data_IF_527174759563
#
_entry.id   IF_527174759563
#
_cell.length_a   1.000
_cell.length_b   1.000
_cell.length_c   1.000
_cell.angle_alpha   90.00
_cell.angle_beta   90.00
_cell.angle_gamma   90.00
#
_symmetry.space_group_name_H-M   'P 1'
#
loop_
_entity.id
_entity.type
_entity.pdbx_description
1 polymer ?
#
# COMPACT_ATOMS: atom_id res chain seq x y z
N UNK A 1 -9.66 9.98 -18.89
CA UNK A 1 -9.40 8.96 -19.26
C UNK A 1 -7.59 8.52 -18.60
N UNK A 2 -7.82 8.00 -17.87
CA UNK A 2 -5.97 7.74 -17.08
C UNK A 2 -4.99 7.71 -18.18
N UNK A 3 -4.03 8.44 -18.27
CA UNK A 3 -2.82 8.58 -19.53
C UNK A 3 -2.05 7.55 -18.69
N UNK A 4 -1.95 6.39 -19.68
CA UNK A 4 -0.78 5.14 -19.83
C UNK A 4 0.75 6.15 -19.40
N UNK A 5 1.18 6.35 -18.28
CA UNK A 5 2.63 6.65 -18.02
C UNK A 5 2.99 5.48 -18.58
N UNK A 6 3.71 5.58 -19.88
CA UNK A 6 4.76 5.01 -21.30
C UNK A 6 5.78 4.54 -19.87
N UNK A 7 6.35 4.98 -18.67
CA UNK A 7 7.41 5.10 -18.24
C UNK A 7 7.44 4.01 -16.76
N UNK A 8 6.74 3.46 -16.31
CA UNK A 8 6.22 2.57 -15.64
C UNK A 8 6.18 1.68 -15.56
N UNK A 9 6.93 0.19 -15.90
CA UNK A 9 7.35 -1.48 -15.70
C UNK A 9 6.92 -1.82 -14.50
N UNK A 10 5.84 -3.41 -14.45
CA UNK A 10 6.34 -4.32 -13.64
C UNK A 10 7.63 -4.91 -13.04
N UNK A 11 7.91 -5.02 -12.20
CA UNK A 11 9.26 -5.95 -12.53
C UNK A 11 9.07 -7.69 -11.83
N UNK A 12 10.01 -8.24 -12.76
CA UNK A 12 9.41 -9.78 -12.62
C UNK A 12 10.25 -10.43 -10.89
N UNK A 13 11.03 -9.78 -10.40
CA UNK A 13 11.71 -9.67 -9.27
C UNK A 13 11.75 -9.08 -8.51
N UNK A 14 10.49 -9.07 -7.47
CA UNK A 14 10.14 -7.64 -6.26
C UNK A 14 11.56 -7.70 -5.91
N UNK A 15 12.27 -6.30 -5.12
CA UNK A 15 13.23 -6.36 -4.54
C UNK A 15 12.89 -5.50 -3.42
N UNK A 16 12.15 -5.87 -2.42
CA UNK A 16 11.35 -5.07 -1.44
C UNK A 16 12.17 -3.89 -0.17
N UNK A 17 12.24 -2.74 0.36
CA UNK A 17 12.69 -2.56 1.30
C UNK A 17 11.88 -3.04 2.55
N UNK A 18 13.60 -3.82 3.23
CA UNK A 18 12.98 -4.81 4.29
C UNK A 18 12.69 -4.33 5.74
N UNK A 19 12.29 -2.92 5.86
CA UNK A 19 11.67 -2.31 6.77
C UNK A 19 10.52 -1.78 6.54
N UNK A 20 10.00 -2.30 5.53
CA UNK A 20 8.41 -1.35 4.61
C UNK A 20 7.09 -2.34 5.81
N UNK A 21 6.11 -2.25 5.67
CA UNK A 21 5.26 -3.38 5.80
C UNK A 21 4.75 -3.96 4.15
N UNK A 22 4.83 -3.56 2.97
CA UNK A 22 4.93 -4.21 2.11
C UNK A 22 6.10 -5.87 2.17
N UNK A 23 7.51 -5.61 3.09
CA UNK A 23 7.65 -6.54 3.20
C UNK A 23 7.12 -7.40 4.34
N UNK A 24 7.02 -6.52 5.15
CA UNK A 24 5.92 -7.78 6.06
C UNK A 24 5.14 -8.64 5.55
N UNK A 25 4.32 -8.06 4.71
CA UNK A 25 2.98 -8.88 4.16
C UNK A 25 3.97 -10.29 3.48
N UNK A 26 4.81 -9.52 2.41
CA UNK A 26 5.74 -10.58 1.64
C UNK A 26 6.04 -11.58 2.78
N UNK A 27 6.31 -11.48 3.75
CA UNK A 27 7.07 -12.48 4.85
C UNK A 27 5.70 -13.03 5.75
N UNK A 28 4.54 -13.01 5.66
CA UNK A 28 3.24 -13.25 6.10
C UNK A 28 2.42 -14.01 4.88
N UNK A 29 3.47 -14.40 3.16
CA UNK A 29 2.54 -14.94 2.38
C UNK A 29 2.06 -14.09 1.64
N UNK A 30 1.66 -12.99 2.12
CA UNK A 30 0.72 -12.26 1.25
C UNK A 30 1.22 -11.70 -0.25
N UNK A 31 0.46 -11.17 -1.29
CA UNK A 31 0.25 -11.07 -2.56
C UNK A 31 1.44 -9.21 -2.54
N UNK A 32 2.52 -9.74 -3.02
CA UNK A 32 3.18 -8.47 -3.57
C UNK A 32 3.69 -8.43 -4.76
N UNK A 33 3.50 -6.80 -5.07
CA UNK A 33 4.14 -6.61 -6.58
C UNK A 33 4.88 -5.12 -6.61
N UNK A 34 5.92 -4.87 -7.64
CA UNK A 34 6.79 -3.60 -7.19
C UNK A 34 6.74 -3.71 -8.79
N UNK A 35 6.74 -2.32 -8.90
CA UNK A 35 6.84 -1.62 -10.21
C UNK A 35 7.82 -0.42 -10.22
N UNK A 36 8.42 -0.06 -11.34
CA UNK A 36 9.61 1.07 -11.29
C UNK A 36 9.27 1.89 -12.28
N UNK A 37 9.32 3.38 -11.82
CA UNK A 37 9.55 4.01 -12.78
C UNK A 37 11.43 4.30 -13.88
N UNK A 38 10.85 3.66 -14.73
CA UNK A 38 11.84 4.45 -15.87
C UNK A 38 13.03 5.04 -15.95
N UNK A 39 12.33 6.58 -15.26
CA UNK A 39 12.95 7.77 -15.54
C UNK A 39 13.55 8.37 -14.11
N UNK A 40 12.64 7.73 -13.14
CA UNK A 40 13.59 8.39 -11.47
C UNK A 40 13.86 6.87 -11.11
N UNK A 41 13.73 5.83 -11.49
CA UNK A 41 14.09 4.58 -11.04
C UNK A 41 13.56 4.17 -9.55
N UNK A 42 12.81 5.58 -9.10
CA UNK A 42 12.02 4.80 -8.46
C UNK A 42 10.78 3.70 -7.83
N UNK A 43 10.79 3.12 -7.11
CA UNK A 43 9.61 1.69 -6.89
C UNK A 43 8.95 2.24 -6.39
N UNK A 44 7.01 1.68 -6.74
CA UNK A 44 6.00 1.72 -6.23
C UNK A 44 5.73 -0.20 -5.66
N UNK A 45 6.11 0.17 -4.59
CA UNK A 45 5.74 -1.38 -3.89
C UNK A 45 4.17 -1.36 -3.22
N UNK A 46 3.56 -2.70 -3.67
CA UNK A 46 2.23 -2.58 -2.97
C UNK A 46 1.69 -4.35 -2.61
N UNK A 47 1.42 -4.67 -1.09
CA UNK A 47 0.95 -5.78 -0.78
C UNK A 47 -0.20 -5.44 -0.31
N UNK A 48 -0.53 -7.00 -0.65
CA UNK A 48 -2.23 -7.17 0.04
C UNK A 48 -2.04 -8.51 0.93
N UNK A 49 -2.71 -8.64 2.12
CA UNK A 49 -2.22 -9.71 2.99
C UNK A 49 -3.79 -10.28 3.34
N UNK A 50 -4.74 -11.21 3.44
CA UNK A 50 -5.70 -11.60 4.27
C UNK A 50 -5.59 -11.68 5.54
N UNK A 51 -5.72 -11.55 6.29
CA UNK A 51 -5.58 -12.22 7.61
C UNK A 51 -6.65 -12.18 8.71
N UNK A 52 -6.60 -13.14 9.73
CA UNK A 52 -7.43 -12.99 10.66
C UNK A 52 -7.80 -11.98 11.85
N UNK A 53 -9.11 -11.76 11.94
CA UNK A 53 -9.76 -10.37 13.15
C UNK A 53 -8.85 -9.80 13.79
N UNK A 54 -7.77 -10.70 14.50
CA UNK A 54 -7.26 -10.93 15.81
C UNK A 54 -5.88 -9.98 14.96
N UNK A 55 -5.63 -10.17 13.91
CA UNK A 55 -4.49 -9.90 13.37
C UNK A 55 -4.41 -8.55 12.97
N UNK A 56 -6.03 -8.53 12.28
CA UNK A 56 -5.87 -7.08 11.68
C UNK A 56 -6.29 -6.30 13.01
N UNK A 57 -6.84 -6.14 13.66
CA UNK A 57 -7.17 -5.24 14.79
C UNK A 57 -5.74 -4.81 15.32
N UNK A 58 -4.51 -5.87 15.87
CA UNK A 58 -3.49 -5.89 16.16
C UNK A 58 -2.47 -4.72 14.82
N UNK A 59 -2.72 -4.60 14.02
CA UNK A 59 -2.12 -3.93 13.03
C UNK A 59 -2.66 -2.57 12.87
N UNK A 60 -3.98 -2.31 13.49
CA UNK A 60 -4.38 -1.20 13.19
C UNK A 60 -4.31 -0.39 14.55
N UNK A 61 -4.04 -1.30 15.61
CA UNK A 61 -3.18 -0.60 16.54
C UNK A 61 -2.07 0.03 16.50
N UNK A 62 -1.12 -0.82 15.96
CA UNK A 62 0.17 -0.64 15.81
C UNK A 62 0.34 0.86 14.55
N UNK A 63 -0.73 1.02 14.04
CA UNK A 63 -0.65 1.86 12.84
C UNK A 63 -1.08 3.12 13.35
N UNK A 64 -2.16 3.36 14.41
CA UNK A 64 -2.38 4.17 15.28
C UNK A 64 -0.79 4.84 15.56
N UNK A 65 -0.19 4.19 16.59
CA UNK A 65 1.01 4.28 17.14
C UNK A 65 2.03 5.18 16.13
N UNK A 66 2.15 4.73 14.95
CA UNK A 66 3.54 4.69 14.25
C UNK A 66 2.93 5.65 12.70
N UNK A 67 1.70 5.99 12.74
CA UNK A 67 1.62 6.96 11.23
C UNK A 67 0.55 7.82 11.59
N UNK A 68 -0.23 8.12 10.77
CA UNK A 68 -1.37 9.29 10.90
C UNK A 68 -2.46 8.30 10.17
N UNK A 69 -3.70 8.57 10.77
CA UNK A 69 -5.01 8.31 10.25
C UNK A 69 -5.07 9.20 9.66
N UNK A 70 -5.71 9.04 8.27
CA UNK A 70 -6.37 10.16 6.88
C UNK A 70 -7.68 9.55 6.53
N UNK A 71 -8.50 10.69 6.41
CA UNK A 71 -9.76 10.03 5.87
C UNK A 71 -9.91 10.16 4.35
N UNK A 72 -8.46 10.23 4.08
CA UNK A 72 -8.48 10.18 2.01
C UNK A 72 -8.98 9.37 1.49
N UNK A 73 -8.20 7.47 2.24
CA UNK A 73 -8.44 6.46 1.57
C UNK A 73 -9.78 6.14 2.12
N UNK A 74 -10.93 6.33 2.53
CA UNK A 74 -12.19 5.80 2.48
C UNK A 74 -12.77 7.03 0.92
N UNK A 75 -12.61 7.58 0.69
CA UNK A 75 -12.97 7.59 -1.31
C UNK A 75 -12.93 5.96 -1.61
N UNK A 76 -11.68 5.28 -1.55
CA UNK A 76 -11.40 4.53 -2.25
C UNK A 76 -12.12 3.42 -1.69
N UNK A 77 -12.85 3.53 -0.77
CA UNK A 77 -13.35 1.75 -0.03
C UNK A 77 -13.12 1.22 1.25
N UNK A 78 -11.22 2.28 1.19
CA UNK A 78 -11.31 1.90 2.84
C UNK A 78 -11.89 1.95 4.32
N UNK A 79 -11.99 0.99 5.06
CA UNK A 79 -12.66 1.36 6.72
C UNK A 79 -11.89 2.29 7.29
N UNK A 80 -10.78 1.63 7.68
CA UNK A 80 -9.45 2.84 7.93
C UNK A 80 -8.54 2.60 6.90
N UNK A 81 -7.49 3.95 7.37
CA UNK A 81 -6.53 4.35 6.48
C UNK A 81 -5.40 5.48 7.13
N UNK A 82 -4.23 4.78 7.15
CA UNK A 82 -3.23 5.13 7.59
C UNK A 82 -2.20 5.48 6.59
N UNK A 83 -1.67 6.79 7.39
CA UNK A 83 -0.52 7.46 6.38
C UNK A 83 1.06 7.79 6.94
N UNK A 84 2.41 7.07 6.50
CA UNK A 84 3.74 7.80 7.37
C UNK A 84 4.30 8.56 5.99
N UNK A 85 4.60 9.67 6.83
CA UNK A 85 5.04 10.29 5.57
C UNK A 85 6.52 10.43 5.87
N UNK A 86 7.17 10.19 7.08
CA UNK A 86 8.50 9.22 6.96
C UNK A 86 8.91 8.23 6.78
N UNK A 87 8.11 7.26 6.36
CA UNK A 87 8.12 5.93 6.18
C UNK A 87 7.34 5.63 4.40
N UNK A 88 7.34 6.96 3.96
CA UNK A 88 6.64 7.12 2.55
C UNK A 88 5.86 6.13 2.45
N UNK A 89 4.82 5.81 2.92
CA UNK A 89 3.88 4.54 3.01
C UNK A 89 2.11 5.12 3.00
N UNK A 90 1.33 4.16 2.94
CA UNK A 90 0.20 3.95 3.11
C UNK A 90 -0.09 2.78 3.68
N UNK A 91 -1.06 2.68 4.54
CA UNK A 91 -1.96 1.05 4.54
C UNK A 91 -3.21 1.60 4.93
N UNK A 92 -4.22 0.31 4.19
CA UNK A 92 -5.42 0.39 4.91
C UNK A 92 -5.91 -0.61 4.88
N UNK A 93 -7.17 -0.72 5.49
CA UNK A 93 -7.61 -1.81 5.97
C UNK A 93 -9.06 -1.71 5.34
N UNK A 94 -9.85 -3.45 5.06
CA UNK A 94 -10.69 -3.58 4.18
C UNK A 94 -11.57 -5.28 4.36
N UNK A 95 -12.49 -4.88 6.26
CA UNK A 95 -12.58 -6.42 6.29
C UNK A 95 -11.16 -7.20 6.83
N UNK A 96 -10.70 -8.75 6.02
CA UNK A 96 -9.84 -9.44 6.69
C UNK A 96 -8.74 -9.13 6.18
N UNK A 97 -8.51 -7.92 5.16
CA UNK A 97 -7.57 -7.24 3.82
C UNK A 97 -6.58 -5.82 4.47
N UNK A 98 -5.51 -6.66 4.84
CA UNK A 98 -4.43 -5.74 4.88
C UNK A 98 -3.51 -4.96 3.92
N UNK A 99 -3.71 -3.85 3.02
CA UNK A 99 -3.09 -3.47 2.02
C UNK A 99 -2.29 -2.62 2.32
N UNK A 100 -0.66 -2.75 1.99
CA UNK A 100 0.24 -1.66 1.83
C UNK A 100 0.54 -0.73 0.58
N UNK A 101 1.38 -0.31 0.95
CA UNK A 101 1.88 0.68 -0.53
C UNK A 101 3.28 1.71 0.03
N UNK A 102 4.00 1.15 -0.46
CA UNK A 102 5.15 2.02 -0.04
C UNK A 102 6.05 2.74 -1.39
N UNK A 103 6.11 3.85 -1.81
CA UNK A 103 7.09 4.40 -2.78
C UNK A 103 8.09 5.92 -2.07
N UNK A 104 9.35 6.25 -2.33
CA UNK A 104 9.91 7.37 -2.11
C UNK A 104 8.87 8.92 -2.77
N UNK A 105 7.90 8.43 -3.74
CA UNK A 105 7.27 9.21 -4.12
C UNK A 105 5.83 9.60 -3.30
N UNK A 106 5.72 9.15 -2.72
CA UNK A 106 4.29 9.32 -1.89
C UNK A 106 4.98 10.48 -0.48
N UNK A 107 4.41 11.73 -0.82
CA UNK A 107 4.52 12.77 -0.38
C UNK A 107 3.66 13.46 0.80
N UNK A 108 2.93 12.65 0.17
CA UNK A 108 1.08 12.93 0.78
C UNK A 108 0.50 12.37 0.92
N UNK A 109 -1.15 12.42 1.25
CA UNK A 109 -1.63 11.02 1.49
C UNK A 109 -2.85 11.02 0.20
N UNK A 110 -3.21 11.90 -0.47
CA UNK A 110 -3.24 12.07 -1.96
C UNK A 110 -2.40 11.21 -2.83
N UNK A 111 -1.03 11.11 -2.52
CA UNK A 111 -0.08 10.30 -3.78
C UNK A 111 -0.76 9.36 -4.16
N UNK A 112 -0.67 7.79 -3.27
CA UNK A 112 -0.93 6.67 -3.42
C UNK A 112 -2.42 6.30 -3.62
N UNK A 113 -3.58 7.65 -3.24
CA UNK A 113 -4.64 7.28 -3.06
C UNK A 113 -5.31 6.24 -3.92
N UNK A 114 -4.95 6.80 -5.53
CA UNK A 114 -5.51 6.42 -6.85
C UNK A 114 -5.50 4.86 -6.37
N UNK A 115 -4.17 4.53 -6.35
CA UNK A 115 -3.58 2.97 -6.86
C UNK A 115 -4.42 2.33 -5.40
N UNK A 116 -4.60 2.96 -3.95
CA UNK A 116 -5.35 2.44 -2.66
C UNK A 116 -6.64 1.84 -3.43
N UNK A 117 -7.69 2.96 -4.40
CA UNK A 117 -8.51 2.63 -4.50
C UNK A 117 -8.39 1.76 -5.61
N UNK A 118 -7.39 1.61 -6.70
CA UNK A 118 -7.95 0.30 -7.39
C UNK A 118 -7.47 -1.05 -6.91
N UNK A 119 -6.71 -1.12 -5.91
CA UNK A 119 -6.20 -2.22 -5.17
C UNK A 119 -7.53 -2.62 -4.68
N UNK A 120 -8.29 -1.89 -3.74
CA UNK A 120 -9.15 -2.32 -3.26
C UNK A 120 -10.71 -2.69 -4.20
N UNK A 121 -10.67 -1.89 -5.52
CA UNK A 121 -11.45 -2.43 -6.79
C UNK A 121 -11.30 -4.06 -7.30
N UNK A 122 -9.99 -4.32 -6.68
CA UNK A 122 -9.88 -5.94 -7.27
C UNK A 122 -9.72 -6.54 -6.87
N UNK A 123 -9.82 -6.35 -5.18
CA UNK A 123 -10.43 -7.39 -4.00
C UNK A 123 -12.19 -7.70 -3.83
N UNK A 124 -12.98 -7.39 -5.11
CA UNK A 124 -13.92 -7.90 -5.54
C UNK A 124 -14.42 -8.44 -6.70
N UNK A 125 -13.22 -8.74 -7.60
CA UNK A 125 -13.02 -9.73 -8.73
C UNK A 125 -13.16 -11.14 -8.48
#
# INVERSE_FOLDING_TARGET
MYDYNANVSLLDTVTLSGTSNVSTIQELGGLTCQWVNATSEETIDVGVAKLDDASIENLKNIAITRSSSVPTYREGGAEEGYFSTAGKEAQVFVGDYWIALHSELFLEPGDPQPLVADVIASLNG
#
